data_IF_607886038065
#
_entry.id   IF_607886038065
#
_cell.length_a   1.000
_cell.length_b   1.000
_cell.length_c   1.000
_cell.angle_alpha   90.00
_cell.angle_beta   90.00
_cell.angle_gamma   90.00
#
_symmetry.space_group_name_H-M   'P 1'
#
loop_
_entity.id
_entity.type
_entity.pdbx_description
1 polymer ?
#
# COMPACT_ATOMS: atom_id res chain seq x y z
N UNK A 1 -45.16 18.75 -24.59
CA UNK A 1 -44.59 20.01 -24.04
C UNK A 1 -42.91 19.87 -24.44
N UNK A 2 -41.86 20.37 -24.56
CA UNK A 2 -40.52 19.85 -24.40
C UNK A 2 -40.10 20.83 -23.34
N UNK A 3 -39.82 19.44 -22.06
CA UNK A 3 -38.92 19.64 -21.28
C UNK A 3 -38.00 20.75 -21.50
N UNK A 4 -37.50 22.21 -21.42
CA UNK A 4 -36.16 22.56 -21.63
C UNK A 4 -35.06 22.00 -20.56
N UNK A 5 -33.93 21.26 -21.31
CA UNK A 5 -32.96 20.49 -20.43
C UNK A 5 -32.21 21.85 -18.92
N UNK A 6 -32.30 21.07 -17.67
CA UNK A 6 -31.72 22.33 -16.75
C UNK A 6 -30.56 22.49 -17.58
N UNK A 7 -30.58 23.93 -16.53
CA UNK A 7 -29.08 24.57 -16.86
C UNK A 7 -28.19 24.04 -16.49
N UNK A 8 -28.11 23.88 -15.28
CA UNK A 8 -27.45 22.39 -14.29
C UNK A 8 -27.12 21.11 -15.12
N UNK A 9 -27.97 20.19 -15.61
CA UNK A 9 -27.95 19.35 -16.83
C UNK A 9 -27.07 19.71 -18.58
N UNK A 10 -27.61 21.22 -18.83
CA UNK A 10 -26.52 21.58 -19.62
C UNK A 10 -25.14 22.01 -19.63
N UNK A 11 -24.60 22.34 -18.06
CA UNK A 11 -23.46 22.45 -17.71
C UNK A 11 -22.92 21.07 -17.19
N UNK A 12 -23.23 20.47 -16.75
CA UNK A 12 -23.05 18.82 -16.82
C UNK A 12 -22.05 18.17 -18.08
N UNK A 13 -23.24 18.10 -19.11
CA UNK A 13 -23.15 17.69 -20.61
C UNK A 13 -21.87 18.24 -20.84
N UNK A 14 -21.83 19.60 -21.05
CA UNK A 14 -20.64 20.64 -21.16
C UNK A 14 -19.15 19.81 -20.87
N UNK A 15 -19.60 20.20 -19.17
CA UNK A 15 -17.87 19.58 -18.59
C UNK A 15 -17.60 18.31 -19.08
N UNK A 16 -18.44 17.47 -18.96
CA UNK A 16 -18.43 15.96 -19.45
C UNK A 16 -17.46 15.85 -20.77
N UNK A 17 -17.94 16.68 -21.75
CA UNK A 17 -17.14 16.54 -23.27
C UNK A 17 -16.44 16.99 -23.43
N UNK A 18 -16.24 18.27 -22.19
CA UNK A 18 -14.76 19.20 -22.28
C UNK A 18 -13.82 18.20 -21.57
N UNK A 19 -14.30 17.34 -20.63
CA UNK A 19 -13.65 16.58 -20.19
C UNK A 19 -12.76 15.25 -20.93
N UNK A 20 -13.81 14.85 -21.22
CA UNK A 20 -13.57 13.58 -22.33
C UNK A 20 -13.06 14.01 -23.31
N UNK A 21 -12.63 15.14 -24.08
CA UNK A 21 -12.13 15.31 -25.26
C UNK A 21 -10.25 15.64 -24.65
N UNK A 22 -10.18 15.87 -23.60
CA UNK A 22 -9.31 15.90 -22.78
C UNK A 22 -8.79 14.67 -22.88
N UNK A 23 -9.26 14.04 -22.08
CA UNK A 23 -8.88 12.53 -22.12
C UNK A 23 -8.37 11.58 -23.08
N UNK A 24 -9.21 11.63 -24.28
CA UNK A 24 -8.50 11.43 -25.72
C UNK A 24 -7.23 12.11 -26.23
N UNK A 25 -7.60 13.20 -25.85
CA UNK A 25 -5.84 14.18 -26.43
C UNK A 25 -4.46 13.14 -25.25
N UNK A 26 -5.01 12.98 -24.25
CA UNK A 26 -4.30 12.44 -22.95
C UNK A 26 -3.96 11.30 -23.49
N UNK A 27 -4.71 10.53 -24.13
CA UNK A 27 -4.48 8.57 -24.23
C UNK A 27 -3.77 9.10 -25.44
N UNK A 28 -4.22 9.78 -26.55
CA UNK A 28 -3.15 9.77 -28.26
C UNK A 28 -1.65 10.53 -27.61
N UNK A 29 -1.77 11.06 -26.80
CA UNK A 29 0.02 11.38 -26.52
C UNK A 29 0.79 10.50 -25.84
N UNK A 30 -0.52 9.47 -24.94
CA UNK A 30 0.24 8.93 -24.38
C UNK A 30 0.90 7.29 -25.47
N UNK A 31 -0.24 6.83 -26.37
CA UNK A 31 -0.12 6.44 -27.29
C UNK A 31 1.54 6.37 -28.11
N UNK A 32 1.52 8.04 -28.53
CA UNK A 32 2.91 8.28 -29.14
C UNK A 32 4.46 7.96 -28.17
N UNK A 33 4.27 8.54 -26.89
CA UNK A 33 4.72 8.60 -26.15
C UNK A 33 5.64 7.16 -25.82
N UNK A 34 4.39 5.99 -25.82
CA UNK A 34 4.85 4.35 -25.56
C UNK A 34 5.57 4.00 -27.02
N UNK A 35 5.06 4.83 -28.41
CA UNK A 35 5.72 4.10 -29.80
C UNK A 35 7.07 5.22 -29.34
N UNK A 36 7.53 6.35 -28.85
CA UNK A 36 8.76 6.94 -28.66
C UNK A 36 9.60 6.09 -27.67
N UNK A 37 9.21 5.73 -26.82
CA UNK A 37 9.81 3.97 -26.13
C UNK A 37 10.36 2.84 -26.78
N UNK A 38 9.11 2.51 -27.98
CA UNK A 38 9.46 1.37 -28.59
C UNK A 38 10.37 1.58 -29.57
N UNK A 39 10.43 2.92 -30.22
CA UNK A 39 11.40 3.18 -31.03
C UNK A 39 12.65 3.42 -30.54
N UNK A 40 12.93 4.01 -29.30
CA UNK A 40 14.00 3.93 -28.44
C UNK A 40 14.72 2.86 -27.99
N UNK A 41 13.91 1.91 -27.83
CA UNK A 41 14.55 0.40 -27.48
C UNK A 41 15.13 -0.13 -28.48
N UNK A 42 15.43 0.55 -29.82
CA UNK A 42 15.84 -0.50 -31.02
C UNK A 42 17.91 0.18 -31.17
N UNK A 43 18.01 0.91 -29.88
CA UNK A 43 18.99 1.86 -29.79
C UNK A 43 19.60 1.14 -29.20
N UNK A 44 21.14 0.99 -29.38
CA UNK A 44 22.27 0.01 -28.47
C UNK A 44 22.16 1.09 -27.12
N UNK A 45 22.05 2.10 -27.00
CA UNK A 45 22.42 2.97 -25.71
C UNK A 45 21.14 3.48 -24.88
N UNK A 46 21.16 2.50 -23.99
CA UNK A 46 19.76 2.65 -22.67
C UNK A 46 19.44 3.86 -22.20
N UNK A 47 20.43 4.68 -22.26
CA UNK A 47 19.98 6.14 -22.01
C UNK A 47 19.29 7.02 -22.71
N UNK A 48 18.86 6.47 -24.05
CA UNK A 48 18.00 7.07 -25.42
C UNK A 48 16.89 6.82 -25.04
N UNK A 49 16.48 5.81 -23.96
CA UNK A 49 15.05 5.35 -23.35
C UNK A 49 14.63 6.21 -22.25
N UNK A 50 15.54 6.62 -21.80
CA UNK A 50 14.82 7.09 -20.83
C UNK A 50 13.78 8.26 -20.92
N UNK A 51 14.27 9.68 -21.63
CA UNK A 51 13.11 10.71 -22.09
C UNK A 51 12.20 10.11 -22.24
N UNK A 52 11.49 9.52 -23.35
CA UNK A 52 10.04 9.17 -23.62
C UNK A 52 9.88 7.99 -22.45
N UNK A 53 10.86 7.42 -21.94
CA UNK A 53 10.19 6.68 -20.65
C UNK A 53 9.41 7.47 -19.59
N UNK A 54 9.98 8.32 -18.92
CA UNK A 54 9.22 9.47 -18.03
C UNK A 54 8.52 10.23 -18.54
N UNK A 55 8.26 10.34 -20.05
CA UNK A 55 6.79 10.59 -20.46
C UNK A 55 5.47 10.34 -20.59
N UNK A 56 6.08 8.86 -21.35
CA UNK A 56 5.11 8.00 -20.82
C UNK A 56 4.30 8.02 -19.69
N UNK A 57 5.09 7.77 -19.12
CA UNK A 57 5.26 8.04 -17.05
C UNK A 57 4.56 9.08 -16.78
N UNK A 58 4.67 9.86 -17.11
CA UNK A 58 3.94 11.47 -16.60
C UNK A 58 2.33 11.51 -17.38
N UNK A 59 2.43 11.53 -18.58
CA UNK A 59 1.25 11.00 -19.20
C UNK A 59 -0.11 10.04 -18.57
N UNK A 60 0.62 8.69 -18.44
CA UNK A 60 -0.23 7.64 -17.66
C UNK A 60 -0.54 8.09 -15.96
N UNK A 61 0.77 8.96 -15.51
CA UNK A 61 -0.42 9.69 -14.04
C UNK A 61 -1.22 10.85 -14.31
N UNK A 62 -1.28 11.57 -14.96
CA UNK A 62 -2.12 12.21 -15.44
C UNK A 62 -3.16 11.86 -15.60
N UNK A 63 -3.29 10.72 -17.00
CA UNK A 63 -4.71 10.52 -17.32
C UNK A 63 -5.14 9.84 -16.26
N UNK A 64 -4.82 8.90 -15.12
CA UNK A 64 -5.07 8.11 -14.19
C UNK A 64 -5.81 8.75 -13.44
N UNK A 65 -5.19 10.54 -13.06
CA UNK A 65 -5.76 11.28 -12.10
C UNK A 65 -7.04 12.24 -12.32
N UNK A 66 -6.79 12.57 -13.94
CA UNK A 66 -8.07 12.85 -14.75
C UNK A 66 -9.18 12.00 -14.70
N UNK A 67 -8.87 10.69 -14.65
CA UNK A 67 -10.21 9.37 -15.01
C UNK A 67 -10.50 9.33 -13.44
N UNK A 68 -9.75 9.75 -12.70
CA UNK A 68 -10.20 9.39 -11.07
C UNK A 68 -11.30 11.00 -10.72
N UNK A 69 -10.54 11.73 -11.23
CA UNK A 69 -11.38 13.39 -10.95
C UNK A 69 -12.88 13.35 -11.88
N UNK A 70 -12.89 12.82 -13.07
CA UNK A 70 -14.05 12.34 -13.52
C UNK A 70 -15.13 11.43 -12.71
N UNK A 71 -14.81 9.90 -12.56
CA UNK A 71 -15.07 9.63 -11.84
C UNK A 71 -15.91 9.93 -10.60
N UNK A 72 -15.40 11.07 -9.82
CA UNK A 72 -15.64 11.33 -8.81
C UNK A 72 -16.54 12.27 -9.17
N UNK A 73 -16.82 13.71 -10.31
CA UNK A 73 -17.41 14.60 -10.89
C UNK A 73 -18.89 13.62 -11.32
N UNK A 74 -18.88 12.00 -12.01
CA UNK A 74 -19.77 11.17 -12.68
C UNK A 74 -20.51 10.94 -10.97
N UNK A 75 -19.81 10.55 -10.01
CA UNK A 75 -20.36 10.07 -9.19
C UNK A 75 -21.35 10.80 -8.11
N UNK A 76 -20.89 12.49 -8.09
CA UNK A 76 -21.61 13.38 -7.58
C UNK A 76 -22.23 14.13 -8.12
N UNK A 77 -22.50 14.01 -9.81
CA UNK A 77 -23.34 14.36 -10.59
C UNK A 77 -24.51 13.55 -10.84
N UNK A 78 -24.00 11.93 -10.30
CA UNK A 78 -24.99 10.96 -10.49
C UNK A 78 -26.06 11.09 -9.03
N UNK A 79 -25.56 11.40 -8.22
CA UNK A 79 -26.39 11.30 -6.53
C UNK A 79 -28.24 11.85 -7.09
N UNK A 80 -28.65 11.45 -6.40
CA UNK A 80 -30.19 11.00 -6.44
C UNK A 80 -31.07 12.64 -5.37
N UNK A 81 -29.90 13.57 -5.61
CA UNK A 81 -30.25 15.09 -4.96
C UNK A 81 -31.52 15.88 -5.50
N UNK A 82 -32.03 15.28 -6.42
CA UNK A 82 -33.29 15.52 -7.10
C UNK A 82 -34.76 14.96 -6.33
N UNK A 83 -34.46 13.64 -6.17
CA UNK A 83 -35.96 12.49 -5.43
C UNK A 83 -35.75 12.94 -4.28
N UNK A 84 -34.63 13.47 -2.89
CA UNK A 84 -35.13 13.77 -1.93
C UNK A 84 -35.77 14.79 -1.57
N UNK A 85 -35.05 16.05 -2.29
CA UNK A 85 -36.03 17.47 -2.48
C UNK A 85 -37.42 17.38 -2.49
N UNK A 86 -37.92 16.61 -3.59
CA UNK A 86 -39.29 16.69 -3.86
C UNK A 86 -40.23 15.68 -3.17
N UNK A 87 -39.29 14.52 -2.85
CA UNK A 87 -40.31 13.51 -1.49
C UNK A 87 -40.47 14.53 -0.32
N UNK A 88 -39.50 15.36 0.36
CA UNK A 88 -39.16 16.38 1.33
C UNK A 88 -40.88 16.95 1.31
N UNK A 89 -40.59 17.38 -0.24
CA UNK A 89 -41.63 18.93 -0.01
C UNK A 89 -42.67 18.60 -0.19
N UNK A 90 -43.04 17.53 -0.96
CA UNK A 90 -44.41 16.52 -0.68
C UNK A 90 -44.98 16.01 0.29
N UNK A 91 -43.86 15.76 0.75
CA UNK A 91 -44.71 15.12 2.24
C UNK A 91 -44.50 16.56 3.28
N UNK A 92 -43.91 17.81 3.61
CA UNK A 92 -44.45 18.75 3.99
C UNK A 92 -45.69 19.67 3.77
N UNK A 93 -46.09 19.36 2.86
CA UNK A 93 -47.63 19.68 2.05
C UNK A 93 -49.16 18.82 2.75
N UNK A 94 -48.49 17.95 3.44
CA UNK A 94 -49.45 16.89 3.96
C UNK A 94 -49.71 16.39 5.58
N UNK A 95 -48.88 17.44 6.31
CA UNK A 95 -49.61 17.88 7.49
C UNK A 95 -50.25 18.56 8.24
N UNK A 96 -51.06 18.30 9.08
CA UNK A 96 -51.66 19.15 9.28
C UNK A 96 -51.01 20.22 10.51
N UNK A 97 -50.88 21.05 11.13
CA UNK A 97 -50.24 22.22 11.85
C UNK A 97 -50.35 21.50 13.21
N UNK A 98 -49.40 21.21 14.12
CA UNK A 98 -49.85 21.32 15.11
C UNK A 98 -50.25 22.50 16.17
N UNK A 99 -51.32 22.75 16.84
CA UNK A 99 -51.90 23.78 17.66
C UNK A 99 -50.64 24.19 19.06
N UNK A 100 -50.65 25.50 18.91
CA UNK A 100 -49.88 26.47 19.30
C UNK A 100 -49.64 26.74 21.11
N UNK A 101 -49.62 25.39 21.92
CA UNK A 101 -49.82 25.64 23.55
C UNK A 101 -49.19 26.68 24.06
N UNK A 102 -49.64 27.44 25.30
CA UNK A 102 -49.28 28.36 25.57
C UNK A 102 -47.98 28.44 26.34
N UNK A 103 -47.32 29.69 26.98
CA UNK A 103 -45.99 29.95 27.43
C UNK A 103 -46.16 30.15 28.48
N UNK A 104 -45.54 28.95 29.55
CA UNK A 104 -45.28 29.34 31.03
C UNK A 104 -44.10 30.62 31.41
N UNK A 105 -44.78 31.14 32.26
CA UNK A 105 -44.31 32.72 32.45
C UNK A 105 -43.37 32.26 33.80
N UNK A 106 -42.47 33.29 33.78
CA UNK A 106 -41.05 33.14 34.51
C UNK A 106 -40.95 33.69 36.07
N UNK A 107 -40.68 33.08 37.27
CA UNK A 107 -40.57 33.67 38.24
C UNK A 107 -38.70 34.57 38.36
N UNK A 108 -39.25 35.66 39.12
CA UNK A 108 -38.26 37.03 39.19
C UNK A 108 -36.68 36.31 40.19
N UNK A 109 -35.88 36.81 39.78
CA UNK A 109 -34.51 37.13 40.69
C UNK A 109 -34.85 37.91 41.71
N UNK A 110 -34.23 37.49 42.45
CA UNK A 110 -33.90 37.56 44.42
C UNK A 110 -32.58 38.20 44.71
N UNK A 111 -31.91 39.58 45.26
CA UNK A 111 -30.61 40.10 45.17
C UNK A 111 -29.84 39.82 46.60
N UNK A 112 -28.45 39.14 46.74
CA UNK A 112 -27.68 38.96 48.12
C UNK A 112 -27.33 39.67 48.77
N UNK A 113 -26.98 39.55 50.20
CA UNK A 113 -26.07 39.80 51.34
C UNK A 113 -26.17 38.93 52.46
N UNK A 114 -25.71 39.48 53.22
CA UNK A 114 -23.97 38.76 53.44
C UNK A 114 -23.49 38.46 55.12
N UNK A 115 -22.68 38.00 55.15
CA UNK A 115 -21.80 37.66 56.40
C UNK A 115 -22.36 36.06 57.38
N UNK A 116 -21.96 35.31 58.15
CA UNK A 116 -20.50 34.73 58.03
C UNK A 116 -20.53 33.57 58.68
N UNK A 117 -19.35 32.77 58.96
CA UNK A 117 -17.73 32.80 58.58
C UNK A 117 -16.86 31.58 58.44
N UNK A 118 -15.95 30.74 58.52
CA UNK A 118 -15.12 31.58 58.47
C UNK A 118 -13.70 30.21 57.76
N UNK A 119 -12.44 30.56 57.82
CA UNK A 119 -11.32 29.77 57.56
C UNK A 119 -11.01 28.47 57.31
N UNK A 120 -10.20 28.34 55.85
CA UNK A 120 -8.95 28.96 55.04
C UNK A 120 -8.76 28.82 53.96
N UNK A 121 -7.98 29.11 53.28
CA UNK A 121 -7.05 29.32 52.02
C UNK A 121 -5.61 29.48 52.25
N UNK A 122 -4.62 29.54 51.08
CA UNK A 122 -4.82 29.56 49.89
C UNK A 122 -3.81 28.98 48.64
N UNK A 123 -4.13 28.69 47.65
CA UNK A 123 -3.28 28.60 46.40
C UNK A 123 -1.84 27.74 46.52
N UNK A 124 -1.78 26.86 45.25
CA UNK A 124 -1.50 27.98 44.31
C UNK A 124 -1.81 26.63 42.81
N UNK A 125 -2.25 27.37 41.64
CA UNK A 125 -2.30 27.22 40.31
C UNK A 125 -1.45 25.86 39.80
N UNK A 126 -2.10 25.16 38.84
CA UNK A 126 -2.37 25.80 37.41
C UNK A 126 -3.15 24.52 36.60
N UNK A 127 -3.85 24.55 35.57
CA UNK A 127 -4.53 24.07 34.72
C UNK A 127 -3.63 23.58 33.29
N UNK A 128 -3.47 23.30 32.28
CA UNK A 128 -4.87 21.78 31.88
C UNK A 128 -4.40 20.51 31.49
N UNK A 129 -5.21 19.54 30.80
CA UNK A 129 -4.97 19.22 29.74
C UNK A 129 -6.11 17.53 29.90
N UNK A 130 -6.52 16.88 28.81
CA UNK A 130 -7.50 16.35 28.42
C UNK A 130 -6.80 14.53 28.60
N UNK A 131 -7.48 13.70 28.01
CA UNK A 131 -7.35 12.13 27.15
C UNK A 131 -9.07 11.48 27.46
N UNK A 132 -9.17 11.43 26.31
CA UNK A 132 -10.97 10.33 25.87
C UNK A 132 -10.43 8.98 26.32
N UNK A 133 -11.31 8.07 26.68
CA UNK A 133 -12.36 7.21 27.07
C UNK A 133 -11.55 5.82 26.15
N UNK A 134 -11.17 4.25 27.48
CA UNK A 134 -10.90 3.30 26.99
C UNK A 134 -12.18 2.70 26.33
N UNK A 135 -11.59 1.42 25.08
CA UNK A 135 -12.00 0.16 24.89
C UNK A 135 -13.53 -0.27 24.32
N UNK A 136 -13.15 0.23 23.21
CA UNK A 136 -14.70 -0.81 22.56
C UNK A 136 -14.99 -2.02 21.03
N UNK A 137 -14.62 -2.31 21.78
CA UNK A 137 -14.57 -3.54 20.18
C UNK A 137 -15.18 -3.95 19.70
N UNK A 138 -15.01 -3.94 17.77
CA UNK A 138 -15.20 -4.58 16.89
C UNK A 138 -15.86 -4.17 15.74
N UNK A 139 -15.54 -3.87 14.95
CA UNK A 139 -16.11 -4.25 13.56
C UNK A 139 -14.96 -4.68 12.35
N UNK A 140 -15.77 -5.64 11.50
CA UNK A 140 -14.83 -6.20 10.48
C UNK A 140 -14.52 -5.50 9.11
N UNK A 141 -13.79 -5.20 8.62
CA UNK A 141 -13.31 -4.61 7.30
C UNK A 141 -12.90 -6.14 6.57
N UNK A 142 -13.30 -6.87 5.20
CA UNK A 142 -13.44 -7.47 4.39
C UNK A 142 -13.37 -6.38 3.31
N UNK A 143 -11.88 -6.28 2.93
CA UNK A 143 -11.12 -5.50 1.97
C UNK A 143 -11.02 -6.46 0.81
N UNK A 144 -11.48 -6.27 -0.73
CA UNK A 144 -10.99 -7.59 -1.42
C UNK A 144 -9.76 -6.64 -2.07
N UNK A 145 -8.44 -7.86 -2.66
CA UNK A 145 -7.83 -7.36 -3.12
C UNK A 145 -8.00 -8.20 -4.70
N UNK A 146 -7.28 -6.90 -5.65
CA UNK A 146 -7.63 -7.61 -7.05
C UNK A 146 -6.42 -8.97 -7.60
N UNK A 147 -7.33 -9.32 -8.30
CA UNK A 147 -6.25 -10.54 -8.98
C UNK A 147 -5.61 -10.22 -9.80
N UNK A 148 -3.88 -9.72 -10.35
CA UNK A 148 -3.17 -9.73 -10.90
C UNK A 148 -2.63 -11.34 -11.43
N UNK A 149 -2.88 -11.64 -12.60
CA UNK A 149 -2.01 -12.74 -13.54
C UNK A 149 -1.48 -11.58 -14.38
N UNK A 150 0.01 -12.00 -14.67
CA UNK A 150 1.03 -11.28 -15.33
C UNK A 150 1.80 -12.06 -15.80
N UNK A 151 1.86 -12.40 -17.33
CA UNK A 151 3.16 -12.71 -18.42
C UNK A 151 4.13 -13.14 -17.62
N UNK A 152 4.35 -14.14 -18.80
CA UNK A 152 5.57 -15.26 -19.31
C UNK A 152 6.61 -13.85 -19.64
N UNK A 153 7.57 -14.23 -18.97
CA UNK A 153 8.99 -13.34 -19.26
C UNK A 153 10.34 -14.41 -19.40
N UNK A 154 10.46 -14.58 -20.64
CA UNK A 154 11.56 -15.75 -20.96
C UNK A 154 12.59 -14.97 -20.50
N UNK A 155 13.56 -15.21 -20.25
CA UNK A 155 15.01 -14.77 -20.15
C UNK A 155 15.69 -15.66 -21.48
N UNK A 156 16.43 -15.25 -22.04
CA UNK A 156 17.70 -15.63 -23.21
C UNK A 156 19.10 -15.31 -22.89
N UNK A 157 19.96 -16.26 -23.31
CA UNK A 157 21.14 -15.86 -23.56
C UNK A 157 21.60 -14.80 -23.82
N UNK A 158 22.98 -14.04 -23.50
CA UNK A 158 23.87 -12.77 -24.18
C UNK A 158 25.28 -13.42 -23.64
N UNK A 159 26.15 -13.46 -24.67
CA UNK A 159 27.39 -14.36 -24.31
C UNK A 159 29.01 -13.19 -24.26
N UNK A 160 29.52 -13.56 -23.31
CA UNK A 160 30.76 -12.32 -23.93
C UNK A 160 31.77 -12.74 -22.96
N UNK A 161 33.27 -12.58 -23.85
CA UNK A 161 34.29 -13.14 -23.85
C UNK A 161 35.09 -13.30 -22.64
N UNK A 162 35.61 -14.38 -22.44
CA UNK A 162 37.29 -15.06 -21.99
C UNK A 162 37.86 -14.18 -21.84
N UNK A 163 38.26 -13.85 -20.61
CA UNK A 163 39.86 -13.09 -20.27
C UNK A 163 40.36 -14.45 -19.21
N UNK A 164 41.66 -15.06 -19.51
CA UNK A 164 42.37 -16.40 -19.17
C UNK A 164 43.49 -15.96 -18.19
N UNK A 165 43.70 -16.50 -17.35
CA UNK A 165 45.18 -17.20 -16.23
C UNK A 165 44.57 -16.13 -15.09
N UNK A 166 44.82 -16.50 -13.65
CA UNK A 166 45.92 -17.62 -13.62
C UNK A 166 45.12 -18.67 -11.97
N UNK A 167 45.42 -19.48 -12.09
CA UNK A 167 44.65 -20.81 -10.85
C UNK A 167 45.64 -20.52 -10.06
N UNK A 168 44.89 -20.71 -8.84
CA UNK A 168 45.04 -20.80 -7.10
C UNK A 168 44.32 -22.03 -6.94
N UNK A 169 44.54 -22.86 -6.53
CA UNK A 169 43.81 -24.54 -6.51
C UNK A 169 43.48 -24.31 -4.86
N UNK A 170 42.70 -23.64 -4.22
CA UNK A 170 41.76 -23.89 -2.42
C UNK A 170 41.21 -24.63 -2.89
N UNK A 171 41.28 -25.81 -1.86
CA UNK A 171 40.78 -27.51 -2.18
C UNK A 171 39.28 -26.88 -2.37
N UNK A 172 38.51 -28.12 -3.10
CA UNK A 172 37.36 -28.36 -2.97
C UNK A 172 36.29 -28.70 -1.69
N UNK A 173 35.77 -27.82 -1.06
CA UNK A 173 34.78 -28.08 -0.54
C UNK A 173 33.65 -29.02 -1.03
N UNK A 174 32.85 -30.03 -0.61
CA UNK A 174 32.22 -30.30 -1.12
C UNK A 174 31.03 -29.49 -0.80
N UNK A 175 30.09 -28.93 -1.88
CA UNK A 175 28.90 -28.16 -2.08
C UNK A 175 27.86 -29.11 -1.56
N UNK A 176 26.72 -29.14 -1.19
CA UNK A 176 25.74 -29.60 -0.90
C UNK A 176 25.11 -29.84 -1.93
N UNK A 177 24.25 -30.95 -2.68
CA UNK A 177 23.78 -30.51 -4.08
C UNK A 177 22.84 -30.03 -3.91
N UNK A 178 23.37 -29.03 -4.62
CA UNK A 178 22.79 -27.95 -5.93
C UNK A 178 20.91 -28.29 -6.03
N UNK A 179 20.31 -27.66 -5.57
CA UNK A 179 18.96 -28.06 -5.63
C UNK A 179 18.56 -27.51 -7.28
N UNK A 180 18.86 -28.78 -7.98
CA UNK A 180 18.41 -28.21 -9.39
C UNK A 180 16.94 -27.72 -9.90
N UNK A 181 16.94 -26.18 -9.90
CA UNK A 181 15.18 -25.90 -9.79
C UNK A 181 15.10 -26.30 -11.14
N UNK A 182 15.95 -26.56 -12.57
CA UNK A 182 15.97 -26.83 -13.76
C UNK A 182 15.14 -28.49 -14.09
N UNK A 183 15.23 -29.90 -13.32
CA UNK A 183 14.53 -30.26 -12.79
C UNK A 183 13.71 -30.77 -12.66
N UNK A 184 12.86 -29.71 -12.16
CA UNK A 184 11.17 -29.73 -11.59
C UNK A 184 10.32 -29.61 -12.72
N UNK A 185 8.96 -29.83 -12.48
CA UNK A 185 8.28 -29.58 -13.18
C UNK A 185 7.98 -27.99 -13.60
N UNK A 186 7.37 -27.58 -14.48
CA UNK A 186 7.26 -26.28 -14.95
C UNK A 186 6.35 -25.63 -13.97
N UNK A 187 5.65 -25.61 -13.09
CA UNK A 187 4.72 -24.89 -12.24
C UNK A 187 5.76 -25.09 -11.26
N UNK A 188 6.08 -25.83 -10.73
CA UNK A 188 7.07 -25.94 -9.34
C UNK A 188 8.03 -24.96 -9.54
N UNK A 189 8.95 -24.66 -10.83
CA UNK A 189 9.56 -24.06 -10.86
C UNK A 189 9.62 -22.03 -10.64
N UNK A 190 7.78 -22.32 -11.61
CA UNK A 190 7.76 -20.83 -10.98
C UNK A 190 6.82 -20.59 -10.03
N UNK A 191 6.81 -21.57 -8.97
CA UNK A 191 6.56 -21.32 -7.66
C UNK A 191 7.36 -20.94 -6.32
N UNK A 192 9.36 -21.41 -7.26
CA UNK A 192 10.26 -21.42 -6.04
C UNK A 192 10.79 -19.91 -6.51
N UNK A 193 10.56 -19.40 -8.39
CA UNK A 193 10.66 -18.35 -8.46
C UNK A 193 9.93 -17.11 -8.07
N UNK A 194 8.91 -17.15 -7.68
CA UNK A 194 7.85 -16.71 -6.54
C UNK A 194 8.00 -16.38 -5.39
N UNK A 195 8.44 -17.48 -5.36
CA UNK A 195 8.69 -17.61 -3.60
C UNK A 195 10.10 -16.72 -2.99
N UNK A 196 11.40 -17.01 -4.05
CA UNK A 196 12.16 -16.46 -4.33
C UNK A 196 11.88 -14.56 -3.92
N UNK A 197 10.83 -14.53 -5.20
CA UNK A 197 10.86 -12.95 -5.03
C UNK A 197 10.18 -12.46 -4.17
N UNK A 198 8.86 -13.39 -3.31
CA UNK A 198 8.48 -12.27 -2.40
C UNK A 198 9.20 -12.30 -1.20
N UNK A 199 10.00 -13.76 -0.83
CA UNK A 199 11.17 -13.49 0.53
C UNK A 199 11.73 -11.87 0.70
N UNK A 200 13.05 -11.91 -0.90
CA UNK A 200 13.56 -11.02 -1.19
C UNK A 200 12.62 -9.19 -0.97
N UNK A 201 11.36 -9.48 -1.37
CA UNK A 201 10.18 -8.25 -1.09
C UNK A 201 10.19 -8.00 0.32
N UNK A 202 9.50 -9.08 0.85
CA UNK A 202 9.18 -9.25 2.63
C UNK A 202 10.49 -8.54 3.37
N UNK A 203 12.10 -8.99 2.97
CA UNK A 203 13.26 -8.24 3.42
C UNK A 203 13.15 -7.27 3.34
N UNK A 204 12.76 -6.57 2.03
CA UNK A 204 13.24 -5.24 1.87
C UNK A 204 12.25 -4.14 2.33
N UNK A 205 11.03 -4.65 2.62
CA UNK A 205 9.79 -4.31 3.47
C UNK A 205 10.47 -4.13 4.85
N UNK A 206 10.98 -4.65 5.73
CA UNK A 206 11.30 -5.27 6.87
C UNK A 206 12.59 -4.10 7.40
N UNK A 207 13.32 -4.34 6.20
CA UNK A 207 14.42 -3.19 6.28
C UNK A 207 13.80 -1.71 6.18
N UNK A 208 13.07 -1.48 5.26
CA UNK A 208 12.45 -0.06 4.91
C UNK A 208 11.80 0.09 6.48
N UNK A 209 11.12 -0.85 6.33
CA UNK A 209 10.41 0.01 8.00
C UNK A 209 10.98 -0.60 9.42
N UNK A 210 11.33 -1.00 9.51
CA UNK A 210 12.35 -0.80 10.64
C UNK A 210 13.54 -0.35 10.99
N UNK A 211 14.26 0.39 9.82
CA UNK A 211 15.49 0.67 9.84
C UNK A 211 16.23 0.99 11.06
N UNK A 212 16.04 1.37 12.63
CA UNK A 212 16.81 1.53 13.74
C UNK A 212 17.00 0.12 13.78
N UNK A 213 15.81 -0.59 14.17
CA UNK A 213 16.10 -1.92 14.89
C UNK A 213 16.90 -3.16 13.91
N UNK A 214 17.05 -2.67 12.63
CA UNK A 214 17.69 -3.11 11.72
C UNK A 214 19.39 -3.10 11.50
N UNK A 215 19.67 -1.48 12.32
CA UNK A 215 20.73 -1.26 12.48
C UNK A 215 21.13 -1.32 13.76
N UNK A 216 20.69 -1.49 14.93
CA UNK A 216 21.04 -1.52 16.31
C UNK A 216 21.14 -3.16 16.71
N UNK A 217 19.82 -3.99 15.54
CA UNK A 217 20.55 -5.19 15.63
C UNK A 217 21.47 -6.06 14.74
N UNK A 218 21.88 -5.37 14.01
CA UNK A 218 23.58 -5.70 13.59
C UNK A 218 24.59 -5.68 14.14
N UNK A 219 24.63 -4.76 15.03
CA UNK A 219 25.70 -4.25 16.08
C UNK A 219 25.49 -5.02 17.23
N UNK A 220 24.67 -5.66 17.84
CA UNK A 220 24.12 -6.25 18.93
C UNK A 220 24.52 -8.04 18.67
N UNK A 221 24.05 -8.34 16.90
CA UNK A 221 24.18 -9.51 16.80
C UNK A 221 22.87 -10.12 16.71
N UNK A 222 21.54 -9.33 16.82
CA UNK A 222 20.50 -9.93 17.43
C UNK A 222 19.18 -10.11 16.49
N UNK A 223 19.39 -9.22 15.40
CA UNK A 223 18.08 -9.44 14.67
C UNK A 223 17.00 -10.04 14.76
N UNK A 224 17.05 -11.79 14.65
CA UNK A 224 16.09 -12.54 14.59
C UNK A 224 15.41 -12.27 15.79
N UNK A 225 15.47 -11.96 16.91
CA UNK A 225 15.20 -11.71 18.17
C UNK A 225 14.39 -10.07 18.30
N UNK A 226 15.44 -9.53 17.42
CA UNK A 226 14.91 -7.56 18.25
C UNK A 226 13.37 -7.36 16.47
N UNK A 227 13.70 -8.00 15.30
CA UNK A 227 12.51 -7.89 14.29
C UNK A 227 11.80 -9.49 14.33
N UNK A 228 11.39 -9.98 15.62
CA UNK A 228 11.03 -11.39 15.52
C UNK A 228 9.34 -11.22 14.68
N UNK A 229 8.44 -9.92 15.49
CA UNK A 229 7.53 -9.89 14.92
C UNK A 229 6.66 -9.48 13.85
N UNK A 230 8.01 -8.95 13.20
CA UNK A 230 7.90 -8.80 11.39
C UNK A 230 8.28 -10.08 11.21
N UNK A 231 9.20 -10.89 11.35
CA UNK A 231 10.13 -11.67 10.84
C UNK A 231 8.86 -13.49 10.70
N UNK A 232 8.16 -13.21 11.78
CA UNK A 232 7.26 -13.95 12.26
C UNK A 232 5.93 -13.73 11.26
N UNK A 233 5.58 -12.49 11.07
CA UNK A 233 4.44 -11.93 10.44
C UNK A 233 4.61 -12.83 8.74
N UNK A 234 5.76 -12.13 8.56
CA UNK A 234 6.15 -12.32 6.93
C UNK A 234 6.44 -13.35 6.80
N UNK A 235 7.17 -14.69 7.27
CA UNK A 235 7.09 -16.27 7.35
C UNK A 235 5.81 -16.69 7.43
N UNK A 236 4.90 -16.35 8.04
CA UNK A 236 3.61 -16.93 8.44
C UNK A 236 2.59 -16.77 6.94
N UNK A 237 3.09 -15.46 6.42
CA UNK A 237 2.47 -15.20 5.06
C UNK A 237 3.32 -16.55 3.90
N UNK A 238 4.51 -16.04 4.15
CA UNK A 238 5.57 -17.06 2.92
C UNK A 238 4.92 -18.17 3.29
N UNK A 239 4.88 -19.07 4.09
CA UNK A 239 4.52 -20.22 4.06
C UNK A 239 2.85 -20.62 4.02
N UNK A 240 2.22 -19.89 4.43
CA UNK A 240 0.61 -19.48 3.83
C UNK A 240 0.72 -19.88 2.27
N UNK A 241 1.60 -18.58 1.45
CA UNK A 241 1.36 -19.34 -0.12
C UNK A 241 2.24 -20.22 -1.05
N UNK A 242 3.50 -20.67 -0.07
CA UNK A 242 4.27 -21.33 -0.51
C UNK A 242 4.25 -22.97 -0.03
N UNK A 243 3.37 -22.90 0.62
CA UNK A 243 2.97 -24.37 1.54
C UNK A 243 3.57 -25.98 0.61
N UNK A 244 3.51 -25.66 -0.81
CA UNK A 244 3.56 -27.27 -1.68
C UNK A 244 5.09 -27.23 -1.45
N UNK A 245 6.03 -25.96 -1.89
CA UNK A 245 7.43 -26.35 -1.62
C UNK A 245 8.53 -25.97 -0.54
N UNK A 246 7.89 -25.90 0.69
CA UNK A 246 8.23 -26.09 2.32
C UNK A 246 8.91 -27.15 2.53
N UNK A 247 8.77 -28.23 1.61
CA UNK A 247 9.11 -29.44 1.62
C UNK A 247 10.47 -29.72 0.99
N UNK A 248 11.27 -28.82 0.48
CA UNK A 248 12.44 -28.90 -0.76
C UNK A 248 13.41 -28.00 0.03
N UNK A 249 14.89 -28.89 -0.32
CA UNK A 249 15.81 -27.92 0.34
C UNK A 249 16.50 -26.88 0.73
N UNK A 250 15.46 -25.83 0.25
CA UNK A 250 15.68 -24.67 -0.02
C UNK A 250 15.30 -23.44 0.89
N UNK A 251 15.62 -22.70 1.92
CA UNK A 251 15.21 -21.60 2.13
C UNK A 251 15.34 -20.43 2.02
N UNK A 252 14.69 -19.58 1.04
CA UNK A 252 15.03 -18.48 -0.02
C UNK A 252 14.44 -17.36 1.13
N UNK A 253 13.77 -17.75 2.75
CA UNK A 253 13.53 -16.89 3.65
C UNK A 253 14.49 -16.56 4.25
N UNK A 254 15.64 -17.60 4.36
CA UNK A 254 16.57 -17.45 5.33
C UNK A 254 17.84 -16.73 3.97
N UNK A 255 17.76 -17.07 3.15
CA UNK A 255 18.78 -16.83 2.35
C UNK A 255 18.75 -14.97 2.32
N UNK A 256 17.55 -14.16 1.60
CA UNK A 256 17.13 -13.21 1.53
C UNK A 256 17.30 -12.11 2.98
N UNK A 257 17.20 -13.20 4.13
CA UNK A 257 17.20 -12.21 5.43
C UNK A 257 19.00 -12.36 5.46
N UNK A 258 19.56 -12.80 5.41
CA UNK A 258 21.40 -12.90 5.78
C UNK A 258 21.69 -11.83 5.00
N UNK A 259 21.00 -11.87 3.83
CA UNK A 259 21.55 -11.03 2.23
C UNK A 259 20.95 -9.56 2.20
N UNK A 260 19.88 -9.56 3.38
CA UNK A 260 18.87 -8.01 2.99
C UNK A 260 18.95 -7.13 4.61
N UNK A 261 18.81 -7.90 5.44
CA UNK A 261 18.73 -7.47 6.82
C UNK A 261 20.61 -7.71 7.30
N UNK A 262 20.80 -8.54 7.38
CA UNK A 262 21.96 -8.70 7.74
C UNK A 262 23.14 -7.90 6.98
N UNK A 263 23.48 -7.84 5.64
CA UNK A 263 24.32 -7.43 4.68
C UNK A 263 24.78 -8.14 4.45
N UNK A 264 24.90 -9.72 4.29
CA UNK A 264 25.39 -10.80 4.24
C UNK A 264 26.33 -11.67 4.56
N UNK A 265 26.24 -10.65 6.10
CA UNK A 265 26.81 -11.87 7.51
C UNK A 265 25.65 -12.29 8.02
N UNK A 266 25.45 -14.02 8.43
CA UNK A 266 24.84 -14.79 9.18
C UNK A 266 24.86 -14.45 10.27
N UNK A 267 26.43 -13.94 10.96
CA UNK A 267 26.38 -14.30 12.73
C UNK A 267 25.49 -13.22 12.98
N UNK A 268 25.25 -11.91 12.14
CA UNK A 268 24.56 -11.09 12.83
C UNK A 268 22.84 -11.34 12.88
N UNK A 269 22.86 -12.34 12.32
CA UNK A 269 20.75 -12.60 12.35
C UNK A 269 20.93 -13.18 13.79
N UNK A 270 21.48 -13.56 14.20
CA UNK A 270 21.93 -14.33 15.80
C UNK A 270 20.94 -15.51 15.84
N UNK A 271 20.65 -16.14 16.67
CA UNK A 271 19.80 -17.45 16.95
C UNK A 271 18.66 -17.53 16.02
N UNK A 272 18.48 -18.41 14.35
CA UNK A 272 17.69 -18.15 13.77
C UNK A 272 16.16 -19.04 14.06
N UNK A 273 15.11 -18.95 14.67
CA UNK A 273 14.20 -19.76 15.18
C UNK A 273 13.46 -20.13 13.96
N UNK A 274 13.71 -20.78 12.66
CA UNK A 274 12.62 -20.99 12.21
C UNK A 274 13.41 -22.43 11.67
N UNK A 275 12.77 -23.17 11.10
CA UNK A 275 13.76 -24.39 9.92
C UNK A 275 14.32 -24.42 8.92
N UNK A 276 15.25 -24.06 8.27
CA UNK A 276 15.96 -23.90 7.37
C UNK A 276 17.06 -25.15 7.51
N UNK A 277 16.94 -25.87 6.24
CA UNK A 277 18.45 -26.72 5.98
C UNK A 277 19.65 -25.68 6.11
N UNK A 278 19.86 -24.91 5.92
CA UNK A 278 21.01 -24.16 5.83
C UNK A 278 21.95 -23.66 7.69
N UNK A 279 20.86 -23.01 8.55
CA UNK A 279 21.50 -23.10 9.63
C UNK A 279 21.35 -23.91 10.70
N UNK A 280 22.19 -25.38 9.96
CA UNK A 280 21.85 -26.68 10.99
C UNK A 280 23.79 -27.28 10.45
N UNK A 281 24.74 -26.10 10.11
CA UNK A 281 26.01 -26.46 9.64
C UNK A 281 27.03 -25.84 10.18
#
# INVERSE_FOLDING_TARGET
MSQEPNAVEQAVTRALRDNLATLQRLSDELQQAVADVVASCASSRPTNSLPPLVRAQALAASLGASLEVLARFVAIAAQPARAVAEEVVTRAVTLPAPERAPVPVAPPHSVPTPMAEAAAAPAVEEEPAEEVQRVGTGAAYETPMPSMLDTVRSHRDEPAAEVAAVAAAEPAMEAPPEFDLHSLPAAEQEMHRRANRVAKVSMQDIKMLKKQEVLAGRENQDLCIRLKDELDKARKEYERRFRPILSHPVDYFYQWAVEILADGNPDALGEYPYPSTVAKR
#
